data_IF_320975199815
#
_entry.id   IF_320975199815
#
_cell.length_a   1.000
_cell.length_b   1.000
_cell.length_c   1.000
_cell.angle_alpha   90.00
_cell.angle_beta   90.00
_cell.angle_gamma   90.00
#
_symmetry.space_group_name_H-M   'P 1'
#
loop_
_entity.id
_entity.type
_entity.pdbx_description
1 polymer ?
#
# COMPACT_ATOMS: atom_id res chain seq x y z
N UNK A 1 -7.94 -4.40 -14.42
CA UNK A 1 -8.36 -3.55 -14.31
C UNK A 1 -7.16 -2.45 -14.45
N UNK A 2 -5.91 -2.69 -14.40
CA UNK A 2 -4.56 -1.53 -14.07
C UNK A 2 -4.43 -1.37 -15.87
N UNK A 3 -5.03 -2.16 -16.82
CA UNK A 3 -4.60 -2.08 -18.51
C UNK A 3 -5.84 -0.76 -18.82
N UNK A 4 -7.32 -1.08 -17.39
CA UNK A 4 -8.58 -0.24 -18.33
C UNK A 4 -8.20 1.69 -17.46
N UNK A 5 -7.46 1.60 -17.19
CA UNK A 5 -7.08 3.12 -16.54
C UNK A 5 -5.69 3.47 -16.86
N UNK A 6 -5.48 3.28 -18.05
CA UNK A 6 -4.49 3.63 -19.07
C UNK A 6 -5.21 4.59 -20.39
N UNK A 7 -6.18 5.52 -19.84
CA UNK A 7 -6.99 6.35 -20.70
C UNK A 7 -5.84 7.74 -21.06
N UNK A 8 -5.81 8.07 -22.16
CA UNK A 8 -5.43 9.54 -22.42
C UNK A 8 -5.88 10.82 -21.57
N UNK A 9 -5.90 10.82 -20.70
CA UNK A 9 -6.23 11.72 -19.18
C UNK A 9 -5.06 12.55 -18.62
N UNK A 10 -5.80 13.44 -18.11
CA UNK A 10 -5.37 14.10 -17.13
C UNK A 10 -5.07 13.66 -15.93
N UNK A 11 -4.06 13.07 -14.76
CA UNK A 11 -4.22 12.70 -13.63
C UNK A 11 -4.09 13.97 -12.64
N UNK A 12 -4.38 14.58 -11.27
CA UNK A 12 -4.52 15.26 -10.47
C UNK A 12 -4.06 14.42 -9.30
N UNK A 13 -2.71 14.25 -8.82
CA UNK A 13 -2.59 14.03 -7.68
C UNK A 13 -2.43 14.50 -6.14
N UNK A 14 -2.91 14.29 -4.95
CA UNK A 14 -2.59 15.05 -4.30
C UNK A 14 -1.36 14.27 -3.21
N UNK A 15 -0.87 14.40 -1.98
CA UNK A 15 -0.73 13.06 -0.91
C UNK A 15 -0.24 14.21 0.21
N UNK A 16 -0.14 13.40 1.29
CA UNK A 16 0.00 13.86 2.58
C UNK A 16 0.82 13.02 3.34
N UNK A 17 1.93 12.66 3.63
CA UNK A 17 2.49 11.91 4.92
C UNK A 17 3.02 12.78 6.28
N UNK A 18 2.82 11.71 7.52
CA UNK A 18 3.70 12.55 8.72
C UNK A 18 3.79 11.47 9.42
N UNK A 19 4.95 11.80 10.06
CA UNK A 19 6.18 10.45 11.10
C UNK A 19 6.17 10.88 12.33
N UNK A 20 6.41 10.27 13.37
CA UNK A 20 6.72 11.30 14.81
C UNK A 20 7.48 9.61 15.41
N UNK A 21 7.93 10.33 16.41
CA UNK A 21 9.48 9.21 16.76
C UNK A 21 9.35 9.67 18.24
N UNK A 22 9.37 8.97 19.50
CA UNK A 22 9.55 9.35 20.46
C UNK A 22 11.56 9.88 20.49
N UNK A 23 11.34 10.19 22.04
CA UNK A 23 12.92 10.89 22.26
C UNK A 23 13.85 9.81 22.25
N UNK A 24 13.29 8.96 23.14
CA UNK A 24 13.58 7.70 23.89
C UNK A 24 13.09 6.06 23.26
N UNK A 25 13.94 5.54 23.06
CA UNK A 25 13.56 3.51 22.92
C UNK A 25 13.31 3.15 23.67
N UNK A 26 11.93 2.48 23.50
CA UNK A 26 11.30 1.76 24.67
C UNK A 26 10.02 1.08 24.45
N UNK A 27 8.84 1.18 24.87
CA UNK A 27 7.47 0.21 24.30
C UNK A 27 6.72 0.95 23.43
N UNK A 28 6.90 2.71 23.08
CA UNK A 28 6.48 3.25 22.40
C UNK A 28 7.09 3.35 20.92
N UNK A 29 6.12 3.26 20.22
CA UNK A 29 6.56 2.83 18.64
C UNK A 29 6.80 4.17 17.65
N UNK A 30 7.37 4.24 17.05
CA UNK A 30 7.65 5.28 15.84
C UNK A 30 6.33 5.39 15.37
N UNK A 31 6.15 6.20 15.00
CA UNK A 31 4.65 6.22 13.89
C UNK A 31 4.62 6.76 12.45
N UNK A 32 4.62 6.05 11.31
CA UNK A 32 4.20 6.74 10.03
C UNK A 32 2.80 6.40 9.92
N UNK A 33 2.48 7.84 9.27
CA UNK A 33 1.43 7.37 8.65
C UNK A 33 1.29 8.68 7.08
N UNK A 34 0.69 8.13 5.92
CA UNK A 34 0.27 8.80 5.01
C UNK A 34 -0.64 8.36 4.13
N UNK A 35 -1.34 9.23 3.09
CA UNK A 35 -2.54 9.41 2.90
C UNK A 35 -2.39 10.21 1.12
N UNK A 36 -3.43 9.66 0.09
CA UNK A 36 -2.93 9.99 -1.38
C UNK A 36 -4.38 9.63 -1.56
N UNK A 37 -4.70 10.89 -2.88
CA UNK A 37 -5.98 10.91 -3.59
C UNK A 37 -5.25 11.02 -5.05
N UNK A 38 -5.80 10.72 -6.20
CA UNK A 38 -5.77 10.55 -7.66
C UNK A 38 -7.34 10.83 -8.54
N UNK A 39 -7.10 12.19 -8.58
CA UNK A 39 -8.60 12.06 -9.79
C UNK A 39 -8.08 12.00 -11.20
N UNK A 40 -8.55 11.22 -11.95
CA UNK A 40 -7.94 10.99 -13.74
C UNK A 40 -9.74 11.17 -14.26
N UNK A 41 -9.02 12.39 -15.29
CA UNK A 41 -10.29 13.08 -16.16
C UNK A 41 -9.79 12.03 -17.49
N UNK A 42 -10.91 11.34 -17.95
CA UNK A 42 -10.79 11.06 -19.58
C UNK A 42 -11.33 11.77 -20.37
N UNK A 43 -11.37 12.63 -20.57
CA UNK A 43 -11.89 13.80 -21.35
C UNK A 43 -11.40 13.02 -23.04
N UNK A 44 -10.87 12.42 -23.28
CA UNK A 44 -10.66 11.97 -24.95
C UNK A 44 -11.54 10.63 -24.76
N UNK A 45 -12.66 10.05 -24.18
CA UNK A 45 -12.87 8.94 -24.00
C UNK A 45 -12.73 7.71 -24.95
N UNK A 46 -11.55 7.08 -24.47
CA UNK A 46 -10.64 6.33 -25.24
C UNK A 46 -10.53 4.83 -24.26
N UNK A 47 -10.95 5.22 -22.92
CA UNK A 47 -11.67 4.23 -22.24
C UNK A 47 -13.17 4.05 -22.51
N UNK A 48 -13.90 2.59 -22.95
CA UNK A 48 -15.09 2.53 -23.43
C UNK A 48 -15.88 2.50 -21.86
N UNK A 49 -16.68 4.05 -22.03
CA UNK A 49 -17.83 3.80 -20.85
C UNK A 49 -17.11 5.01 -19.22
N UNK A 50 -16.15 4.87 -19.28
CA UNK A 50 -15.22 5.85 -17.90
C UNK A 50 -14.95 7.14 -18.83
N UNK A 51 -15.41 8.16 -17.51
CA UNK A 51 -15.68 9.99 -17.77
C UNK A 51 -14.35 9.98 -17.35
N UNK A 52 -14.64 9.80 -15.73
CA UNK A 52 -13.27 9.79 -14.79
C UNK A 52 -13.70 9.33 -13.89
N UNK A 53 -12.44 8.54 -13.16
CA UNK A 53 -12.44 7.79 -11.79
C UNK A 53 -11.31 8.74 -10.35
N UNK A 54 -11.60 8.32 -9.15
CA UNK A 54 -11.23 8.94 -7.76
C UNK A 54 -10.15 7.77 -7.63
N UNK A 55 -9.39 7.44 -7.10
CA UNK A 55 -8.58 6.45 -6.80
C UNK A 55 -7.80 7.15 -5.31
N UNK A 56 -8.34 6.38 -3.97
CA UNK A 56 -7.18 6.91 -2.82
C UNK A 56 -6.34 5.57 -2.27
N UNK A 57 -5.12 6.06 -1.35
CA UNK A 57 -4.67 5.03 -1.03
C UNK A 57 -4.10 5.85 0.39
N UNK A 58 -3.62 4.62 1.55
CA UNK A 58 -3.07 5.09 2.63
C UNK A 58 -2.52 3.78 3.52
N UNK A 59 -1.38 4.27 4.25
CA UNK A 59 -0.73 3.20 4.99
C UNK A 59 -0.86 3.68 6.67
N UNK A 60 -0.39 3.36 7.40
CA UNK A 60 0.54 3.43 8.67
C UNK A 60 1.16 2.52 9.17
N UNK A 61 2.40 2.88 9.64
CA UNK A 61 3.54 2.00 9.85
C UNK A 61 4.08 2.30 11.33
N UNK A 62 4.69 1.29 12.03
CA UNK A 62 4.78 1.29 13.43
C UNK A 62 6.43 0.99 13.62
N UNK A 63 6.66 1.48 13.90
CA UNK A 63 8.44 0.49 14.34
C UNK A 63 8.87 1.09 15.96
N UNK A 64 9.14 0.01 16.52
CA UNK A 64 10.32 0.25 17.61
C UNK A 64 11.46 -0.19 17.67
N UNK A 65 12.37 0.94 17.64
CA UNK A 65 13.80 1.13 17.98
C UNK A 65 14.09 0.21 19.04
N UNK A 66 15.18 -0.65 19.14
CA UNK A 66 15.83 -1.52 19.74
C UNK A 66 14.74 -2.59 20.62
N UNK A 67 14.52 -3.18 19.74
CA UNK A 67 13.44 -4.28 19.81
C UNK A 67 14.48 -5.17 20.17
N UNK A 68 13.81 -6.09 21.22
CA UNK A 68 14.62 -7.13 21.93
C UNK A 68 16.20 -7.17 22.37
N UNK A 69 16.63 -6.84 21.50
CA UNK A 69 18.39 -6.32 21.36
C UNK A 69 18.69 -4.85 20.69
N UNK A 70 19.42 -4.29 21.20
CA UNK A 70 20.29 -2.97 21.01
C UNK A 70 20.28 -2.96 19.90
N UNK A 71 20.69 -1.92 19.05
CA UNK A 71 20.68 -1.62 17.32
C UNK A 71 19.45 -3.01 16.19
N UNK A 72 19.04 -3.43 17.30
CA UNK A 72 17.65 -4.03 16.14
C UNK A 72 16.02 -3.17 16.24
N UNK A 73 15.36 -3.51 15.09
CA UNK A 73 14.24 -2.90 15.09
C UNK A 73 13.05 -3.94 14.43
N UNK A 74 11.89 -3.81 15.31
CA UNK A 74 10.76 -4.44 14.76
C UNK A 74 9.87 -3.54 14.18
N UNK A 75 9.16 -3.88 13.10
CA UNK A 75 8.99 -3.00 11.91
C UNK A 75 6.67 -3.93 11.74
N UNK A 76 6.00 -3.25 11.98
CA UNK A 76 4.99 -3.81 11.30
C UNK A 76 4.01 -2.42 10.59
N UNK A 77 3.63 -2.69 9.63
CA UNK A 77 2.88 -1.63 8.61
C UNK A 77 1.49 -2.19 7.85
N UNK A 78 0.52 -1.37 7.94
CA UNK A 78 -0.66 -1.79 7.48
C UNK A 78 -1.05 -0.69 6.53
N UNK A 79 -1.96 -0.67 5.31
CA UNK A 79 -2.16 0.24 4.80
C UNK A 79 -3.49 -0.88 3.42
N UNK A 80 -3.94 0.28 2.49
CA UNK A 80 -4.45 -0.01 1.24
C UNK A 80 -3.80 0.84 0.13
N UNK A 81 -3.27 -0.43 -0.45
CA UNK A 81 -2.71 0.23 -2.13
C UNK A 81 -3.38 0.70 -2.87
N UNK A 82 -3.10 1.56 -4.24
CA UNK A 82 -4.42 2.59 -4.90
C UNK A 82 -5.42 1.49 -5.13
N UNK A 83 -6.30 2.34 -4.50
CA UNK A 83 -8.02 1.42 -4.52
C UNK A 83 -8.87 2.65 -5.53
N UNK A 84 -9.73 2.11 -6.27
CA UNK A 84 -10.81 2.94 -6.36
C UNK A 84 -11.99 3.31 -5.66
N UNK A 85 -12.57 4.40 -5.40
CA UNK A 85 -13.39 5.09 -4.65
C UNK A 85 -14.42 5.10 -5.06
N UNK A 86 -14.37 5.97 -6.68
CA UNK A 86 -15.38 6.39 -7.33
C UNK A 86 -14.93 6.04 -8.98
N UNK A 87 -15.88 5.93 -9.96
CA UNK A 87 -15.84 5.93 -11.34
C UNK A 87 -17.61 6.68 -11.37
N UNK A 88 -16.71 7.68 -12.91
CA UNK A 88 -18.14 8.36 -13.41
C UNK A 88 -18.23 7.52 -15.02
N UNK A 89 -19.26 6.80 -15.26
CA UNK A 89 -19.38 6.00 -16.30
C UNK A 89 -20.40 7.02 -16.86
N UNK A 90 -20.04 6.50 -18.72
CA UNK A 90 -21.05 7.27 -19.88
C UNK A 90 -22.57 6.39 -19.81
N UNK A 91 -22.62 4.99 -19.37
CA UNK A 91 -23.64 4.18 -18.96
C UNK A 91 -23.72 3.66 -18.12
N UNK A 92 -24.66 3.84 -17.59
CA UNK A 92 -25.21 3.35 -15.82
C UNK A 92 -25.31 1.42 -15.71
N UNK A 93 -23.69 1.14 -14.86
CA UNK A 93 -23.08 -0.21 -14.39
C UNK A 93 -22.78 0.43 -13.09
N UNK A 94 -23.45 -0.63 -12.26
CA UNK A 94 -22.85 -0.47 -11.21
C UNK A 94 -21.60 -0.63 -10.66
N UNK A 95 -20.81 -0.16 -10.07
CA UNK A 95 -19.62 0.64 -9.53
C UNK A 95 -19.44 0.15 -8.38
N UNK A 96 -18.77 -1.25 -8.14
CA UNK A 96 -18.62 -1.51 -6.51
C UNK A 96 -16.95 -0.98 -5.99
N UNK A 97 -17.13 -0.37 -5.21
CA UNK A 97 -15.85 0.26 -4.53
C UNK A 97 -15.37 -0.93 -3.50
N UNK A 98 -13.83 -1.70 -4.21
CA UNK A 98 -13.39 -2.75 -3.60
C UNK A 98 -11.96 -2.26 -3.39
N UNK A 99 -11.39 -2.47 -2.14
CA UNK A 99 -10.13 -2.26 -1.66
C UNK A 99 -9.58 -3.15 -1.46
N UNK A 100 -8.42 -3.86 -1.46
CA UNK A 100 -7.32 -4.43 -0.64
C UNK A 100 -6.74 -3.72 0.67
N UNK A 101 -6.05 -5.04 1.12
CA UNK A 101 -5.25 -4.46 2.09
C UNK A 101 -4.34 -5.32 2.41
N UNK A 102 -2.86 -4.42 2.87
CA UNK A 102 -1.89 -5.28 2.50
C UNK A 102 -1.36 -4.72 4.26
N UNK A 103 -0.44 -5.87 4.64
CA UNK A 103 -0.12 -5.76 5.92
C UNK A 103 1.47 -6.33 5.79
N UNK A 104 2.57 -5.77 6.53
CA UNK A 104 4.04 -6.05 6.85
C UNK A 104 4.74 -6.25 8.05
N UNK A 105 5.17 -7.14 8.70
CA UNK A 105 5.68 -7.35 9.42
C UNK A 105 6.97 -8.09 9.36
N UNK A 106 8.21 -7.15 9.89
CA UNK A 106 9.81 -6.92 9.60
C UNK A 106 10.55 -7.46 10.85
N UNK A 107 11.91 -7.96 10.77
CA UNK A 107 12.46 -7.49 11.98
C UNK A 107 13.84 -7.30 11.33
N UNK A 108 14.57 -6.20 11.68
CA UNK A 108 15.94 -5.98 11.50
C UNK A 108 16.96 -6.28 12.23
N UNK A 109 18.02 -6.90 11.98
CA UNK A 109 18.70 -8.18 12.67
C UNK A 109 20.16 -7.06 12.26
N UNK A 110 20.69 -6.07 12.92
CA UNK A 110 22.14 -5.58 13.00
C UNK A 110 22.99 -6.29 13.52
N UNK A 111 23.53 -7.34 12.65
CA UNK A 111 24.62 -8.08 12.65
C UNK A 111 25.77 -7.67 13.05
N UNK A 112 26.40 -6.58 12.08
CA UNK A 112 27.63 -5.93 12.26
C UNK A 112 27.31 -4.11 12.35
N UNK A 113 28.30 -3.29 12.71
CA UNK A 113 28.17 -1.64 12.19
C UNK A 113 27.62 -1.86 10.71
N UNK A 114 28.60 -2.76 9.72
CA UNK A 114 28.07 -2.25 8.35
C UNK A 114 26.79 -3.62 7.94
N UNK A 115 26.91 -4.37 8.17
CA UNK A 115 25.73 -5.85 7.96
C UNK A 115 24.29 -5.47 8.92
N UNK A 116 23.36 -5.37 7.97
CA UNK A 116 22.00 -5.88 8.48
C UNK A 116 21.29 -6.92 7.91
N UNK A 117 20.39 -7.32 8.22
CA UNK A 117 19.45 -8.45 7.92
C UNK A 117 18.59 -8.30 8.30
N UNK A 118 17.00 -7.63 7.18
CA UNK A 118 15.83 -8.06 7.68
C UNK A 118 15.55 -8.89 6.63
N UNK A 119 14.50 -10.17 7.42
CA UNK A 119 13.29 -10.53 7.15
C UNK A 119 11.89 -10.17 7.05
N UNK A 120 11.28 -9.98 6.58
CA UNK A 120 10.03 -9.96 6.13
C UNK A 120 8.66 -11.04 5.89
N UNK A 121 7.61 -10.67 6.57
CA UNK A 121 6.42 -11.29 5.90
C UNK A 121 5.58 -10.26 5.72
N UNK A 122 4.60 -11.09 4.55
CA UNK A 122 3.83 -9.90 3.68
C UNK A 122 2.51 -10.64 3.55
N UNK A 123 1.08 -10.14 3.82
CA UNK A 123 0.19 -10.53 3.66
C UNK A 123 -1.04 -9.48 2.28
N UNK A 124 -1.39 -9.57 1.46
CA UNK A 124 -2.28 -9.01 0.77
C UNK A 124 -3.67 -9.88 0.85
N UNK A 125 -4.47 -8.97 1.37
CA UNK A 125 -6.45 -9.46 1.05
C UNK A 125 -6.81 -8.80 -0.44
N UNK A 126 -6.81 -9.63 -1.21
CA UNK A 126 -7.38 -9.56 -2.24
C UNK A 126 -7.05 -8.61 -3.26
N UNK A 127 -5.56 -8.86 -3.82
CA UNK A 127 -4.92 -7.81 -4.49
C UNK A 127 -5.30 -7.28 -5.43
N UNK A 128 -6.34 -7.91 -6.39
CA UNK A 128 -7.41 -7.44 -7.62
C UNK A 128 -7.86 -6.65 -7.20
N UNK A 129 -9.02 -6.92 -6.31
CA UNK A 129 -10.09 -6.71 -5.85
C UNK A 129 -11.18 -7.84 -6.24
N UNK A 130 -12.20 -7.40 -6.60
CA UNK A 130 -13.90 -7.94 -7.31
C UNK A 130 -13.73 -8.89 -8.37
N UNK A 131 -11.94 -8.31 -9.31
CA UNK A 131 -11.70 -8.28 -10.36
C UNK A 131 -10.96 -9.54 -11.31
N UNK A 132 -10.69 -10.02 -10.17
CA UNK A 132 -9.63 -11.27 -10.20
C UNK A 132 -10.62 -12.98 -11.15
N UNK A 133 -11.98 -12.50 -10.61
CA UNK A 133 -12.52 -13.72 -11.22
C UNK A 133 -13.88 -12.86 -11.89
N UNK A 134 -14.51 -13.94 -12.73
CA UNK A 134 -15.65 -13.54 -13.39
C UNK A 134 -16.97 -14.00 -12.41
N UNK A 135 -16.77 -14.41 -11.29
CA UNK A 135 -17.25 -15.02 -10.22
C UNK A 135 -16.89 -14.10 -8.96
N UNK A 136 -17.89 -12.83 -8.08
CA UNK A 136 -17.81 -12.26 -7.46
C UNK A 136 -16.86 -12.92 -6.09
N UNK A 137 -17.14 -13.89 -6.08
CA UNK A 137 -17.44 -14.37 -4.79
C UNK A 137 -15.49 -15.09 -4.44
N UNK A 138 -14.96 -15.25 -5.71
CA UNK A 138 -14.06 -15.76 -5.72
C UNK A 138 -12.51 -15.27 -5.85
N UNK A 139 -12.28 -14.72 -4.29
CA UNK A 139 -11.02 -13.44 -4.48
C UNK A 139 -10.06 -13.99 -3.97
N UNK A 140 -8.61 -13.65 -4.14
CA UNK A 140 -8.00 -14.54 -3.45
C UNK A 140 -7.00 -14.06 -2.58
N UNK A 141 -5.91 -14.50 -2.03
CA UNK A 141 -5.31 -14.27 -0.98
C UNK A 141 -3.37 -14.49 -1.10
N UNK A 142 -2.57 -13.52 -0.67
CA UNK A 142 -1.32 -14.07 -1.06
C UNK A 142 -0.45 -13.37 0.04
N UNK A 143 -0.06 -14.44 0.71
CA UNK A 143 1.25 -14.53 1.76
C UNK A 143 2.49 -14.93 0.88
N UNK A 144 3.61 -13.92 1.71
CA UNK A 144 4.89 -14.02 1.06
C UNK A 144 6.04 -13.44 1.97
N UNK A 145 6.89 -14.25 1.71
CA UNK A 145 8.15 -13.84 2.76
C UNK A 145 9.19 -13.46 1.67
N UNK A 146 10.24 -12.08 2.91
CA UNK A 146 12.09 -11.67 1.83
C UNK A 146 12.54 -11.91 2.97
N UNK A 147 13.82 -12.29 2.68
CA UNK A 147 15.10 -11.54 3.41
C UNK A 147 15.70 -10.16 1.91
N UNK A 148 15.58 -8.90 3.05
CA UNK A 148 16.66 -8.34 2.49
C UNK A 148 18.25 -8.20 3.60
N UNK A 149 19.16 -8.20 2.90
CA UNK A 149 20.37 -8.06 3.68
C UNK A 149 21.05 -6.72 2.97
N UNK A 150 21.63 -5.78 3.98
CA UNK A 150 21.78 -4.71 3.38
C UNK A 150 23.65 -4.43 4.17
N UNK A 151 24.03 -3.84 3.71
CA UNK A 151 25.54 -3.72 3.59
C UNK A 151 25.88 -2.24 3.58
N UNK A 152 26.53 -1.64 4.04
CA UNK A 152 27.20 -0.05 4.06
C UNK A 152 28.34 -0.35 4.27
N UNK A 153 29.08 0.61 3.49
CA UNK A 153 30.77 0.93 2.81
C UNK A 153 31.18 2.38 3.21
#
# INVERSE_FOLDING_TARGET
YANTLQANGVTNSAAVSAWWMPEETGFIPSVSAGWGINSTDDSAGTVAGIKSSTSQSWYVGLEWADAFIEGNALGFAVGQPTFVTSVDKKSASDFVADGNYAFELFYNFQVTDNISLTPAVHYFSRPLGETTSTDRDDTFNSFGGMVKTTFTF
#
